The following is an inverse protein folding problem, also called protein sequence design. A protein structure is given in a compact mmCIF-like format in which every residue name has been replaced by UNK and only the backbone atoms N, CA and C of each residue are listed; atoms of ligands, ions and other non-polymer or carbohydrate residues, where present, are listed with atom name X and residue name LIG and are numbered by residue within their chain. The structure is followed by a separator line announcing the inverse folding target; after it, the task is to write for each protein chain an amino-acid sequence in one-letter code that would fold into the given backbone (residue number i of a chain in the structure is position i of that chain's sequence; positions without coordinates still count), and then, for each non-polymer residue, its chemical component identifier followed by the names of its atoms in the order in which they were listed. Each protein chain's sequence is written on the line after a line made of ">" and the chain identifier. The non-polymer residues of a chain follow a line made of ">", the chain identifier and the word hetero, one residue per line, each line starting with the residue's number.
data_IF_474107704023
#
_entry.id   IF_474107704023
#
_cell.length_a   1.000
_cell.length_b   1.000
_cell.length_c   1.000
_cell.angle_alpha   90.00
_cell.angle_beta   90.00
_cell.angle_gamma   90.00
#
_symmetry.space_group_name_H-M   'P 1'
#
loop_
_entity.id
_entity.type
_entity.pdbx_description
1 polymer ?
#
# COMPACT_ATOMS: atom_id res chain seq x y z
N UNK A 1 3.06 -7.03 -17.44
CA UNK A 1 3.63 -6.99 -16.52
C UNK A 1 4.54 -5.64 -16.80
N UNK A 2 4.52 -4.68 -15.89
CA UNK A 2 5.06 -3.47 -15.77
C UNK A 2 6.49 -3.19 -16.06
N UNK A 3 6.84 -2.73 -16.59
CA UNK A 3 8.60 -2.91 -16.63
C UNK A 3 9.11 -2.40 -15.08
N UNK A 4 10.24 -3.01 -14.80
CA UNK A 4 10.86 -2.36 -13.57
C UNK A 4 11.32 -0.99 -13.58
N UNK A 5 11.55 -0.24 -14.57
CA UNK A 5 11.89 1.28 -14.92
C UNK A 5 10.54 1.73 -14.58
N UNK A 6 9.32 1.31 -15.65
CA UNK A 6 7.96 2.48 -14.81
C UNK A 6 7.65 2.19 -13.78
N UNK A 7 8.31 0.89 -13.14
CA UNK A 7 7.44 0.60 -11.59
C UNK A 7 8.48 1.87 -10.42
N UNK A 8 9.86 2.06 -10.80
CA UNK A 8 10.43 3.09 -10.29
C UNK A 8 9.81 4.15 -10.49
N UNK A 9 9.75 4.66 -11.43
CA UNK A 9 9.16 6.38 -12.17
C UNK A 9 8.30 6.15 -11.54
N UNK A 10 6.91 5.51 -10.88
CA UNK A 10 6.39 5.86 -10.51
C UNK A 10 6.06 6.34 -9.07
N UNK A 11 6.59 5.27 -8.46
CA UNK A 11 7.63 5.52 -7.05
C UNK A 11 8.12 6.30 -6.95
N UNK A 12 8.92 6.81 -7.68
CA UNK A 12 9.75 8.71 -8.08
C UNK A 12 8.23 9.51 -8.07
N UNK A 13 7.41 9.46 -8.51
CA UNK A 13 5.90 10.17 -9.10
C UNK A 13 5.36 10.50 -7.20
N UNK A 14 4.93 9.86 -6.91
CA UNK A 14 4.74 9.52 -5.64
C UNK A 14 5.16 9.95 -4.73
N UNK A 15 6.51 9.71 -4.50
CA UNK A 15 7.29 10.01 -3.29
C UNK A 15 7.52 11.95 -3.77
N UNK A 16 7.43 12.24 -4.90
CA UNK A 16 7.94 13.53 -5.13
C UNK A 16 6.41 14.22 -4.72
N UNK A 17 5.38 13.71 -4.19
CA UNK A 17 4.20 14.51 -3.63
C UNK A 17 4.52 14.90 -2.11
N UNK A 18 4.64 16.44 -1.96
CA UNK A 18 4.78 16.75 -0.45
C UNK A 18 3.84 16.36 0.12
N UNK A 19 2.62 16.02 0.39
CA UNK A 19 1.87 15.14 1.03
C UNK A 19 2.40 13.61 1.66
N UNK A 20 3.04 12.98 0.44
CA UNK A 20 3.87 11.62 0.70
C UNK A 20 4.94 11.53 1.43
N UNK A 21 5.10 10.70 2.84
CA UNK A 21 5.76 10.94 3.58
C UNK A 21 6.61 9.29 3.45
N UNK A 22 5.85 8.08 2.51
CA UNK A 22 6.58 6.79 2.51
C UNK A 22 5.57 6.11 1.48
N UNK A 23 5.69 5.24 0.75
CA UNK A 23 6.04 4.15 -0.24
C UNK A 23 6.29 2.95 0.02
N UNK A 24 5.31 1.83 0.36
CA UNK A 24 5.64 0.65 0.34
C UNK A 24 5.02 -0.57 -0.35
N UNK A 25 5.41 -1.14 -1.71
CA UNK A 25 4.87 -2.12 -1.87
C UNK A 25 5.10 -3.15 -1.63
N UNK A 26 3.86 -4.11 -1.49
CA UNK A 26 3.99 -5.48 -0.99
C UNK A 26 3.30 -7.01 -1.65
N UNK A 27 3.63 -7.89 -2.00
CA UNK A 27 3.20 -8.94 -2.59
C UNK A 27 1.99 -9.45 -1.76
N UNK A 28 0.75 -9.79 -1.97
CA UNK A 28 -0.02 -10.39 -1.91
C UNK A 28 0.17 -11.14 -0.65
N UNK A 29 1.13 -11.82 -0.77
CA UNK A 29 1.28 -12.63 1.28
C UNK A 29 1.89 -11.84 1.68
N UNK A 30 2.28 -10.74 1.78
CA UNK A 30 3.11 -9.58 2.45
C UNK A 30 4.47 -9.40 2.77
N UNK A 31 5.31 -9.73 1.67
CA UNK A 31 6.50 -9.47 1.42
C UNK A 31 6.54 -8.15 0.71
N UNK A 32 7.59 -7.41 1.35
CA UNK A 32 8.09 -6.43 0.81
C UNK A 32 8.63 -6.60 -0.59
N UNK A 33 8.26 -5.73 -1.74
CA UNK A 33 9.49 -5.34 -2.90
C UNK A 33 9.61 -4.55 -3.06
N UNK A 34 9.55 -3.47 -2.36
CA UNK A 34 9.92 -2.31 -2.96
C UNK A 34 9.47 -1.14 -2.02
N UNK A 35 10.22 0.00 -1.18
CA UNK A 35 9.41 0.70 -0.64
C UNK A 35 10.96 2.31 -0.24
N UNK A 36 10.18 3.44 0.00
CA UNK A 36 10.77 4.19 0.13
C UNK A 36 12.24 3.90 0.83
N UNK A 37 13.37 5.02 0.77
CA UNK A 37 14.62 4.64 1.70
C UNK A 37 14.33 5.00 2.99
N UNK A 38 13.27 5.79 3.67
CA UNK A 38 12.90 6.60 4.76
C UNK A 38 12.79 6.26 5.55
N UNK A 39 12.40 4.52 5.46
CA UNK A 39 11.66 3.52 6.39
C UNK A 39 12.67 2.47 6.47
N UNK A 40 12.48 1.96 8.08
CA UNK A 40 13.24 0.98 8.30
C UNK A 40 12.79 -0.57 7.45
N UNK A 41 14.21 -1.38 7.38
CA UNK A 41 13.40 -2.69 6.94
C UNK A 41 12.52 -3.75 7.85
N UNK A 42 12.54 -3.40 9.07
CA UNK A 42 11.31 -4.10 9.73
C UNK A 42 10.07 -3.12 9.99
N UNK A 43 10.35 -2.08 9.83
CA UNK A 43 8.80 -2.07 9.88
C UNK A 43 8.08 -1.88 7.99
N UNK A 44 9.14 -2.00 7.36
CA UNK A 44 8.37 -2.40 5.72
C UNK A 44 8.10 -3.55 5.76
N UNK A 45 8.77 -4.83 6.39
CA UNK A 45 8.09 -6.35 6.66
C UNK A 45 6.87 -6.24 7.21
N UNK A 46 7.01 -5.48 8.64
CA UNK A 46 5.65 -6.00 9.26
C UNK A 46 4.85 -4.86 8.88
N UNK A 47 4.65 -4.12 8.40
CA UNK A 47 3.58 -3.28 7.64
C UNK A 47 3.00 -3.93 6.33
N UNK A 48 4.00 -4.85 5.41
CA UNK A 48 3.81 -5.41 4.58
C UNK A 48 2.53 -6.94 4.66
N UNK A 49 3.54 -7.27 5.83
CA UNK A 49 2.48 -8.75 6.77
C UNK A 49 0.87 -8.12 7.02
N UNK A 50 1.25 -6.89 7.88
CA UNK A 50 -0.21 -6.45 8.25
C UNK A 50 -1.27 -6.06 7.19
N UNK A 51 -0.50 -5.33 6.44
CA UNK A 51 -1.49 -4.99 5.21
C UNK A 51 -1.86 -6.30 4.42
N UNK A 52 -1.20 -6.68 3.98
CA UNK A 52 -1.82 -7.81 3.21
C UNK A 52 -2.74 -9.03 3.98
N UNK A 53 -2.87 -9.21 5.17
CA UNK A 53 -3.53 -9.85 5.83
C UNK A 53 -5.17 -8.84 6.16
N UNK A 54 -5.27 -7.22 5.84
CA UNK A 54 -6.14 -6.52 5.93
C UNK A 54 -6.99 -6.06 4.89
N UNK A 55 -6.25 -6.39 3.76
CA UNK A 55 -6.78 -6.74 2.38
C UNK A 55 -7.73 -7.82 1.98
N UNK A 56 -7.04 -9.12 2.77
CA UNK A 56 -7.14 -10.29 2.67
C UNK A 56 -9.11 -9.69 3.33
N UNK A 57 -9.23 -9.40 4.99
CA UNK A 57 -10.50 -9.74 5.36
C UNK A 57 -11.19 -8.20 4.56
N UNK A 58 -10.42 -7.24 4.08
CA UNK A 58 -11.48 -6.32 3.30
C UNK A 58 -12.26 -6.74 2.36
N UNK A 59 -11.21 -7.77 1.62
CA UNK A 59 -11.89 -8.39 0.29
C UNK A 59 -12.71 -9.24 0.94
N UNK A 60 -12.95 -10.29 1.94
CA UNK A 60 -13.88 -10.94 2.73
C UNK A 60 -15.08 -10.12 2.88
N UNK A 61 -15.13 -9.05 3.25
CA UNK A 61 -16.21 -8.19 4.09
C UNK A 61 -16.57 -7.90 2.43
N UNK A 62 -16.29 -7.37 1.76
CA UNK A 62 -16.60 -6.62 0.10
C UNK A 62 -17.78 -8.02 -0.56
N UNK A 63 -16.85 -9.25 -0.15
CA UNK A 63 -17.52 -10.49 -0.69
C UNK A 63 -18.69 -10.56 -0.30
N UNK A 64 -18.83 -10.80 0.91
CA UNK A 64 -19.86 -10.82 1.84
C UNK A 64 -21.27 -10.09 1.62
N UNK A 65 -21.14 -8.50 1.41
CA UNK A 65 -22.12 -7.64 1.11
C UNK A 65 -22.38 -7.52 -0.41
N UNK A 66 -21.52 -8.60 -0.90
CA UNK A 66 -21.95 -8.43 -2.58
C UNK A 66 -21.86 -7.50 -3.14
N UNK A 67 -20.82 -6.37 -2.84
CA UNK A 67 -20.36 -4.89 -3.02
C UNK A 67 -19.46 -5.45 -4.16
N UNK A 68 -18.95 -6.20 -5.16
CA UNK A 68 -18.25 -6.33 -6.22
C UNK A 68 -17.24 -7.00 -5.61
N UNK A 69 -16.01 -5.56 -5.83
CA UNK A 69 -14.31 -5.70 -5.78
C UNK A 69 -14.03 -4.61 -5.01
N UNK A 70 -13.06 -4.98 -4.21
CA UNK A 70 -12.30 -4.31 -3.65
C UNK A 70 -10.95 -3.28 -4.24
N UNK A 71 -11.51 -1.90 -4.29
CA UNK A 71 -10.65 -1.70 -5.16
C UNK A 71 -9.39 -0.45 -4.54
N UNK A 72 -10.10 0.28 -3.42
CA UNK A 72 -9.29 1.03 -2.23
C UNK A 72 -9.91 1.40 -1.07
N UNK A 73 -8.90 1.00 -0.05
CA UNK A 73 -9.42 1.24 1.19
C UNK A 73 -8.69 2.74 2.15
N UNK A 74 -8.79 3.33 3.05
CA UNK A 74 -8.04 4.16 3.33
C UNK A 74 -8.01 3.97 5.23
N UNK A 75 -6.85 4.42 6.12
CA UNK A 75 -7.00 3.88 7.24
C UNK A 75 -6.71 5.58 7.85
N UNK A 76 -7.61 6.48 8.29
CA UNK A 76 -7.66 7.64 9.23
C UNK A 76 -6.73 7.69 10.37
N UNK A 77 -5.73 8.49 10.45
CA UNK A 77 -4.67 8.19 11.89
C UNK A 77 -4.55 10.02 12.16
N UNK A 78 -4.24 9.99 13.52
CA UNK A 78 -3.44 11.11 13.83
C UNK A 78 -2.26 11.81 13.28
N UNK A 79 -1.52 10.92 12.72
CA UNK A 79 -0.46 12.08 11.65
C UNK A 79 -0.96 11.77 10.53
N UNK A 80 -1.98 11.27 10.12
CA UNK A 80 -2.25 11.53 8.64
C UNK A 80 -3.00 10.43 8.25
N UNK A 81 -2.61 9.67 6.78
CA UNK A 81 -3.64 8.51 6.72
C UNK A 81 -2.47 7.83 5.85
N UNK A 82 -3.17 6.09 5.65
CA UNK A 82 -2.95 4.68 5.12
C UNK A 82 -3.57 4.80 3.73
N UNK A 83 -3.40 5.12 2.87
CA UNK A 83 -4.33 4.60 2.00
C UNK A 83 -3.52 3.37 1.25
N UNK A 84 -4.40 2.17 1.17
CA UNK A 84 -4.35 0.69 0.52
C UNK A 84 -5.23 0.59 -0.62
N UNK A 85 -3.92 0.19 -1.41
CA UNK A 85 -4.74 -0.16 -2.96
C UNK A 85 -4.21 -1.77 -3.35
N UNK A 86 -4.99 -2.49 -3.17
CA UNK A 86 -4.87 -4.04 -3.74
C UNK A 86 -4.87 -3.93 -5.13
N UNK A 87 -3.91 -4.21 -6.03
CA UNK A 87 -4.33 -4.56 -7.49
C UNK A 87 -3.72 -6.36 -8.07
N UNK A 88 -3.87 -6.45 -9.28
CA UNK A 88 -3.54 -8.05 -9.24
C UNK A 88 -2.85 -8.54 -8.45
N UNK A 89 -1.19 -7.97 -8.38
CA UNK A 89 -0.12 -9.17 -8.41
C UNK A 89 0.86 -8.27 -6.96
N UNK A 90 0.06 -7.25 -6.66
CA UNK A 90 1.29 -6.21 -5.09
C UNK A 90 -0.20 -5.74 -4.78
N UNK A 91 0.13 -4.62 -3.62
CA UNK A 91 -0.68 -4.41 -2.56
C UNK A 91 0.46 -2.95 -2.40
N UNK A 92 -0.11 -1.84 -2.95
CA UNK A 92 0.00 -0.12 -3.15
C UNK A 92 -0.14 -0.04 -1.81
N UNK A 93 0.80 0.73 -0.82
CA UNK A 93 0.68 1.37 0.55
C UNK A 93 1.01 2.78 0.50
N UNK A 94 0.94 3.78 1.07
CA UNK A 94 0.93 5.31 0.54
C UNK A 94 0.82 5.84 1.96
N UNK A 95 1.74 6.24 2.27
CA UNK A 95 1.95 6.76 3.76
C UNK A 95 1.86 8.21 3.74
N UNK A 96 0.44 8.90 3.74
CA UNK A 96 0.43 10.39 3.59
C UNK A 96 0.37 11.31 4.87
N UNK A 97 0.45 12.71 5.17
CA UNK A 97 0.55 13.09 6.26
C UNK A 97 -0.80 14.30 6.34
N UNK A 98 -0.91 14.16 7.51
CA UNK A 98 -2.44 15.20 7.54
C UNK A 98 -2.40 16.78 7.61
N UNK A 99 -2.85 17.02 6.48
CA UNK A 99 -2.41 18.70 5.69
C UNK A 99 -3.18 19.66 7.35
#
# INVERSE_FOLDING_TARGET
>A
MISQKQFEETLKKLESHPSVRGVIITSNDGLPISSTKNLSIEMRENVSALVASLVGRAKAVVSELEEGDLNFFTLDTTKGEILVAPEQDYVLIVLRNKQ
#
